data_IF_362249430819
#
_entry.id   IF_362249430819
#
_cell.length_a   1.000
_cell.length_b   1.000
_cell.length_c   1.000
_cell.angle_alpha   90.00
_cell.angle_beta   90.00
_cell.angle_gamma   90.00
#
_symmetry.space_group_name_H-M   'P 1'
#
loop_
_entity.id
_entity.type
_entity.pdbx_description
1 polymer ?
#
# COMPACT_ATOMS: atom_id res chain seq x y z
N UNK A 1 8.98 23.85 1.87
CA UNK A 1 9.44 22.53 1.73
C UNK A 1 9.63 22.22 0.39
N UNK A 2 10.55 22.07 -0.97
CA UNK A 2 10.47 21.24 -1.61
C UNK A 2 11.59 19.71 -1.16
N UNK A 3 10.76 18.91 -2.61
CA UNK A 3 11.90 17.44 -2.31
C UNK A 3 13.53 17.50 -2.15
N UNK A 4 13.82 19.11 -3.00
CA UNK A 4 15.22 18.58 -3.11
C UNK A 4 15.98 19.43 -1.52
N UNK A 5 15.28 19.58 -0.84
CA UNK A 5 15.91 19.93 0.66
C UNK A 5 15.18 18.46 1.73
N UNK A 6 14.76 17.68 1.07
CA UNK A 6 14.41 16.60 1.78
C UNK A 6 15.77 15.05 1.90
N UNK A 7 16.86 15.40 0.78
CA UNK A 7 18.73 14.73 1.08
C UNK A 7 18.00 13.57 0.04
N UNK A 8 17.09 13.65 -0.89
CA UNK A 8 16.96 12.04 -2.03
C UNK A 8 17.69 12.26 -2.95
N UNK A 9 18.47 11.37 -3.36
CA UNK A 9 19.37 11.49 -4.48
C UNK A 9 19.25 12.11 -5.76
N UNK A 10 19.86 12.69 -6.16
CA UNK A 10 19.79 13.11 -7.55
C UNK A 10 19.02 12.73 -8.79
N UNK A 11 19.01 11.20 -8.95
CA UNK A 11 18.51 10.52 -9.65
C UNK A 11 17.16 10.71 -9.59
N UNK A 12 16.72 10.09 -8.20
CA UNK A 12 15.17 10.11 -7.61
C UNK A 12 14.58 11.64 -8.10
N UNK A 13 14.78 13.09 -7.73
CA UNK A 13 14.83 14.17 -8.05
C UNK A 13 14.37 14.29 -9.27
N UNK A 14 15.33 13.75 -10.27
CA UNK A 14 15.04 14.15 -11.96
C UNK A 14 13.19 12.61 -12.05
N UNK A 15 13.66 12.08 -12.01
CA UNK A 15 12.22 11.11 -11.58
C UNK A 15 11.16 11.89 -11.21
N UNK A 16 11.11 12.21 -9.89
CA UNK A 16 9.72 12.90 -9.86
C UNK A 16 9.81 14.20 -10.06
N UNK A 17 10.41 15.52 -10.99
CA UNK A 17 10.22 16.16 -12.13
C UNK A 17 9.69 15.60 -12.94
N UNK A 18 10.08 14.54 -13.86
CA UNK A 18 9.09 13.62 -14.75
C UNK A 18 7.47 13.11 -14.55
N UNK A 19 7.14 13.10 -12.91
CA UNK A 19 6.10 12.62 -12.39
C UNK A 19 5.18 13.43 -12.13
N UNK A 20 5.84 14.77 -12.25
CA UNK A 20 4.76 16.47 -11.78
C UNK A 20 4.97 16.03 -10.23
N UNK A 21 5.82 16.13 -9.63
CA UNK A 21 5.65 15.77 -7.79
C UNK A 21 6.60 17.12 -7.99
N UNK A 22 5.57 18.46 -7.42
CA UNK A 22 6.47 19.83 -6.72
C UNK A 22 6.69 19.74 -5.76
N UNK A 23 5.98 19.70 -4.65
CA UNK A 23 6.06 20.19 -3.17
C UNK A 23 5.85 18.50 -2.51
N UNK A 24 6.29 18.00 -1.81
CA UNK A 24 5.86 16.83 -0.69
C UNK A 24 4.85 16.88 0.14
N UNK A 25 3.92 15.74 0.20
CA UNK A 25 2.66 16.30 1.25
C UNK A 25 3.52 16.28 2.76
N UNK A 26 2.25 16.22 3.50
CA UNK A 26 2.57 16.51 5.03
C UNK A 26 3.73 15.33 5.32
N UNK A 27 3.03 14.22 5.01
CA UNK A 27 3.71 12.63 5.25
C UNK A 27 4.99 12.41 4.93
N UNK A 28 4.77 13.18 3.74
CA UNK A 28 6.34 12.49 2.90
C UNK A 28 7.20 13.71 3.71
N UNK A 29 6.88 15.27 4.24
CA UNK A 29 7.64 15.87 4.09
C UNK A 29 8.47 15.40 5.67
N UNK A 30 7.57 14.60 6.74
CA UNK A 30 8.24 14.35 7.89
C UNK A 30 8.92 12.85 7.85
N UNK A 31 8.39 12.13 6.70
CA UNK A 31 8.97 10.62 7.31
C UNK A 31 10.19 10.53 6.34
N UNK A 32 10.43 11.13 5.41
CA UNK A 32 11.85 10.89 3.81
C UNK A 32 12.78 10.87 4.82
N UNK A 33 12.94 12.04 5.54
CA UNK A 33 14.56 12.49 6.62
C UNK A 33 14.01 11.36 7.37
N UNK A 34 13.02 10.80 8.44
CA UNK A 34 13.37 9.57 9.01
C UNK A 34 13.97 8.38 8.53
N UNK A 35 13.36 8.33 7.58
CA UNK A 35 13.68 7.19 7.18
C UNK A 35 15.19 6.90 6.19
N UNK A 36 15.55 8.48 5.58
CA UNK A 36 17.01 8.72 5.06
C UNK A 36 17.86 8.18 6.30
N UNK A 37 17.61 8.77 7.40
CA UNK A 37 18.55 8.33 8.89
C UNK A 37 19.00 6.84 9.13
N UNK A 38 17.86 6.12 8.41
CA UNK A 38 18.01 4.33 9.03
C UNK A 38 17.32 3.99 10.22
N UNK A 39 16.19 4.86 10.89
CA UNK A 39 15.40 4.96 11.55
C UNK A 39 14.30 4.08 11.66
N UNK A 40 13.64 3.48 12.62
CA UNK A 40 12.01 3.05 12.24
C UNK A 40 11.47 3.69 12.37
N UNK A 41 10.13 3.72 11.68
CA UNK A 41 8.96 4.74 11.81
C UNK A 41 7.45 4.06 11.59
N UNK A 42 6.68 4.54 12.74
CA UNK A 42 5.47 4.98 12.55
C UNK A 42 4.79 5.69 11.71
N UNK A 43 4.26 5.48 10.88
CA UNK A 43 3.30 6.67 10.05
C UNK A 43 2.15 6.38 10.25
N UNK A 44 1.12 7.17 10.52
CA UNK A 44 -0.42 7.30 10.60
C UNK A 44 -0.82 8.48 9.83
N UNK A 45 -1.45 7.76 8.45
CA UNK A 45 -2.00 8.84 7.83
C UNK A 45 -2.79 8.28 6.70
N UNK A 46 -4.00 9.13 6.49
CA UNK A 46 -5.17 8.40 5.34
C UNK A 46 -4.38 7.86 4.40
N UNK A 47 -5.59 7.14 3.43
CA UNK A 47 -5.09 6.14 2.47
C UNK A 47 -5.29 7.56 1.09
N UNK A 48 -4.22 7.67 0.14
CA UNK A 48 -4.62 9.17 -0.82
C UNK A 48 -3.49 10.15 0.03
N UNK A 49 -2.88 10.26 0.87
CA UNK A 49 -2.23 11.08 1.47
C UNK A 49 -0.88 11.58 0.69
N UNK A 50 0.02 10.06 0.10
CA UNK A 50 0.99 9.92 -0.37
C UNK A 50 2.39 8.83 0.47
N UNK A 51 1.40 8.50 1.34
CA UNK A 51 2.63 7.68 2.08
C UNK A 51 3.10 6.40 0.99
N UNK A 52 3.19 6.06 -0.06
CA UNK A 52 3.71 5.13 -1.17
C UNK A 52 5.20 5.79 -1.04
N UNK A 53 5.08 7.25 -1.82
CA UNK A 53 6.59 8.25 -1.70
C UNK A 53 6.84 7.74 -0.19
N UNK A 54 6.05 8.37 0.72
CA UNK A 54 6.97 8.51 1.25
C UNK A 54 8.10 7.42 2.35
N UNK A 55 7.97 6.13 2.01
CA UNK A 55 8.74 5.10 2.13
C UNK A 55 9.25 4.55 0.80
N UNK A 56 8.97 4.82 -0.53
CA UNK A 56 9.61 4.28 -1.50
C UNK A 56 10.79 5.34 -2.06
N UNK A 57 10.79 6.73 -1.80
CA UNK A 57 11.59 7.56 -2.22
C UNK A 57 12.99 7.05 -0.99
N UNK A 58 12.90 7.48 -0.05
CA UNK A 58 14.03 6.87 0.76
C UNK A 58 14.42 5.56 0.71
N UNK A 59 14.19 4.52 0.54
CA UNK A 59 14.62 3.13 0.69
C UNK A 59 15.64 3.12 -0.94
N UNK A 60 14.75 3.75 -1.81
CA UNK A 60 15.25 3.66 -3.16
C UNK A 60 16.76 4.78 -3.56
N UNK A 61 17.37 5.41 -2.28
CA UNK A 61 17.57 6.29 -2.34
C UNK A 61 19.45 5.49 -1.67
N UNK A 62 18.82 4.69 -1.00
CA UNK A 62 19.73 3.63 -0.63
C UNK A 62 19.65 2.19 -1.09
N UNK A 63 19.06 2.05 -2.11
CA UNK A 63 19.66 0.71 -3.14
C UNK A 63 20.54 0.77 -3.24
N UNK A 64 21.61 -0.41 -3.41
CA UNK A 64 22.88 -1.12 -4.03
C UNK A 64 22.16 -1.38 -5.07
N UNK A 65 22.47 -0.74 -6.52
CA UNK A 65 21.95 -1.35 -7.54
C UNK A 65 23.27 -2.54 -8.38
N UNK A 66 24.07 -3.02 -7.61
CA UNK A 66 24.98 -4.16 -7.43
C UNK A 66 24.64 -5.73 -6.92
N UNK A 67 23.56 -4.96 -6.25
CA UNK A 67 23.25 -6.17 -5.32
C UNK A 67 22.09 -6.97 -6.09
N UNK A 68 21.72 -7.25 -6.65
CA UNK A 68 20.65 -8.30 -7.06
C UNK A 68 20.01 -8.88 -6.29
N UNK A 69 19.74 -9.01 -4.89
CA UNK A 69 18.75 -9.66 -3.76
C UNK A 69 17.94 -8.88 -3.05
N UNK A 70 16.92 -9.29 -2.86
CA UNK A 70 15.80 -8.50 -2.07
C UNK A 70 16.45 -7.57 -0.77
N UNK A 71 16.67 -6.02 -1.08
CA UNK A 71 17.05 -5.37 -0.49
C UNK A 71 16.12 -4.62 0.74
N UNK A 72 15.08 -4.95 -0.24
CA UNK A 72 13.39 -3.59 0.33
C UNK A 72 12.41 -5.18 0.53
N UNK A 73 11.32 -4.96 1.64
CA UNK A 73 10.56 -5.46 1.32
C UNK A 73 9.38 -5.24 1.89
N UNK A 74 7.80 -5.05 1.01
CA UNK A 74 6.79 -4.38 1.12
C UNK A 74 5.94 -5.70 1.30
N UNK A 75 5.32 -5.05 2.28
CA UNK A 75 3.72 -6.33 3.02
C UNK A 75 2.63 -5.28 2.60
N UNK A 76 1.70 -6.06 1.47
CA UNK A 76 0.59 -4.99 1.25
C UNK A 76 -0.40 -5.95 1.30
N UNK A 77 -1.63 -5.82 2.08
CA UNK A 77 -2.92 -6.39 2.15
C UNK A 77 -3.72 -7.19 1.32
N UNK A 78 -3.32 -6.32 -0.15
CA UNK A 78 -3.89 -7.02 -1.28
C UNK A 78 -3.32 -7.41 -2.45
N UNK A 79 -3.68 -7.75 -3.11
CA UNK A 79 -2.85 -7.63 -4.85
C UNK A 79 -3.34 -6.60 -5.59
N UNK A 80 -4.33 -5.96 -5.52
CA UNK A 80 -4.19 -4.82 -6.07
C UNK A 80 -3.17 -3.67 -5.54
N UNK A 81 -3.11 -3.46 -4.20
CA UNK A 81 -2.18 -2.80 -3.39
C UNK A 81 -1.05 -3.00 -3.87
N UNK A 82 -0.25 -4.06 -3.75
CA UNK A 82 0.75 -4.72 -4.06
C UNK A 82 1.40 -4.40 -5.74
N UNK A 83 0.49 -4.65 -6.45
CA UNK A 83 0.44 -4.34 -7.95
C UNK A 83 1.11 -2.67 -7.48
N UNK A 84 0.11 -1.85 -7.31
CA UNK A 84 0.36 -0.35 -7.29
C UNK A 84 1.39 0.19 -6.22
N UNK A 85 1.79 -0.56 -5.54
CA UNK A 85 3.24 -0.24 -4.75
C UNK A 85 4.58 -0.23 -5.56
N UNK A 86 4.38 -1.56 -6.00
CA UNK A 86 5.61 -2.20 -7.07
C UNK A 86 5.73 -1.08 -8.30
N UNK A 87 4.40 -0.58 -8.83
CA UNK A 87 4.28 0.43 -10.47
C UNK A 87 4.43 1.55 -9.60
N UNK A 88 4.83 2.12 -8.62
CA UNK A 88 5.06 3.26 -8.13
C UNK A 88 6.67 3.26 -7.84
N UNK A 89 7.10 2.10 -6.90
CA UNK A 89 8.71 1.99 -7.01
C UNK A 89 9.07 2.08 -8.52
N UNK A 90 8.75 1.17 -9.54
CA UNK A 90 9.13 1.01 -10.84
C UNK A 90 9.41 2.95 -11.64
N UNK A 91 8.01 3.99 -11.24
CA UNK A 91 7.96 4.37 -11.76
C UNK A 91 9.28 5.84 -10.99
N UNK A 92 8.83 5.91 -9.62
CA UNK A 92 9.97 6.40 -9.28
C UNK A 92 11.51 6.20 -9.54
N UNK A 93 11.87 4.85 -9.90
CA UNK A 93 13.46 3.74 -10.32
C UNK A 93 13.69 4.47 -11.62
N UNK A 94 12.94 5.10 -12.37
CA UNK A 94 13.06 5.92 -14.25
C UNK A 94 13.94 5.96 -14.28
N UNK A 95 14.90 6.56 -13.37
CA UNK A 95 16.41 6.79 -13.72
C UNK A 95 17.36 5.67 -12.88
N UNK A 96 16.92 5.27 -12.40
CA UNK A 96 18.21 4.10 -11.72
C UNK A 96 18.56 2.65 -12.97
N UNK A 97 19.33 2.94 -13.80
CA UNK A 97 19.72 1.41 -14.24
C UNK A 97 20.10 0.32 -13.90
N UNK A 98 19.05 -0.38 -14.32
CA UNK A 98 19.09 -2.23 -13.71
C UNK A 98 18.28 -1.99 -12.28
N UNK A 99 17.70 -1.41 -12.22
CA UNK A 99 16.63 -1.75 -10.96
C UNK A 99 15.41 -2.22 -11.06
N UNK A 100 15.27 -3.21 -10.57
CA UNK A 100 13.87 -4.38 -10.46
C UNK A 100 13.35 -4.25 -8.92
N UNK A 101 12.22 -4.15 -9.31
CA UNK A 101 10.83 -4.73 -8.46
C UNK A 101 9.93 -5.52 -8.57
N UNK A 102 9.66 -6.94 -7.85
CA UNK A 102 8.93 -7.73 -8.14
C UNK A 102 7.63 -7.60 -7.78
N UNK A 103 6.63 -7.72 -7.51
CA UNK A 103 5.03 -7.90 -6.82
C UNK A 103 4.82 -9.73 -6.93
N UNK A 104 4.72 -10.05 -5.99
CA UNK A 104 4.44 -11.50 -5.08
C UNK A 104 3.19 -11.45 -4.72
N UNK A 105 2.02 -12.05 -4.90
CA UNK A 105 0.29 -12.44 -4.71
C UNK A 105 -0.02 -13.52 -4.83
N UNK A 106 -0.64 -14.08 -4.18
CA UNK A 106 -1.62 -14.94 -4.21
C UNK A 106 -2.45 -14.78 -5.30
N UNK A 107 -3.53 -16.25 -5.85
CA UNK A 107 -4.12 -16.45 -6.98
C UNK A 107 -3.61 -16.12 -7.96
N UNK A 108 -2.20 -16.28 -8.41
CA UNK A 108 -1.75 -16.31 -9.57
C UNK A 108 -0.53 -17.75 -9.47
N UNK A 109 -0.32 -18.63 -10.25
CA UNK A 109 0.75 -19.24 -10.88
C UNK A 109 1.99 -18.68 -9.97
N UNK A 110 2.32 -19.49 -9.45
CA UNK A 110 4.19 -19.43 -8.31
C UNK A 110 4.81 -19.63 -9.70
N UNK A 111 5.17 -20.33 -10.63
CA UNK A 111 6.14 -20.54 -11.35
C UNK A 111 6.84 -19.13 -12.15
N UNK A 112 5.53 -18.46 -12.61
CA UNK A 112 6.39 -16.83 -13.02
C UNK A 112 7.06 -15.68 -12.28
N UNK A 113 6.34 -16.30 -11.19
CA UNK A 113 7.18 -14.91 -9.42
C UNK A 113 8.08 -15.86 -9.32
N UNK A 114 8.70 -17.43 -9.24
CA UNK A 114 9.75 -17.96 -9.07
C UNK A 114 10.62 -17.67 -10.06
N UNK A 115 10.19 -17.35 -11.83
CA UNK A 115 11.57 -17.47 -12.51
C UNK A 115 11.94 -16.04 -12.52
N UNK A 116 11.29 -14.70 -11.58
CA UNK A 116 11.32 -13.50 -11.98
C UNK A 116 11.92 -13.18 -10.37
N UNK A 117 12.07 -13.99 -9.52
CA UNK A 117 12.91 -14.15 -8.30
C UNK A 117 14.53 -14.84 -8.73
N UNK A 118 14.63 -15.52 -9.14
CA UNK A 118 15.68 -16.24 -9.77
C UNK A 118 16.60 -15.42 -10.73
N UNK A 119 15.67 -14.28 -11.28
CA UNK A 119 16.78 -13.50 -11.93
C UNK A 119 16.86 -11.83 -11.26
N UNK A 120 16.72 -11.87 -9.98
CA UNK A 120 16.92 -10.53 -8.99
C UNK A 120 16.03 -10.17 -9.22
N UNK A 121 15.90 -9.52 -7.65
CA UNK A 121 15.21 -8.01 -7.49
C UNK A 121 15.56 -7.08 -6.36
N UNK A 122 15.84 -6.21 -6.23
CA UNK A 122 16.23 -5.42 -5.32
C UNK A 122 15.07 -4.92 -4.06
N UNK A 123 13.54 -5.16 -4.58
CA UNK A 123 12.86 -4.74 -3.88
C UNK A 123 11.66 -5.93 -4.22
N UNK A 124 10.56 -6.15 -3.06
CA UNK A 124 9.73 -7.27 -3.04
C UNK A 124 8.73 -6.87 -2.62
N UNK A 125 7.73 -6.53 -3.01
CA UNK A 125 6.16 -6.03 -2.79
C UNK A 125 5.08 -7.38 -2.53
N UNK A 126 4.61 -7.28 -1.71
CA UNK A 126 3.74 -8.52 -1.78
C UNK A 126 2.64 -8.77 -0.74
N UNK A 127 1.26 -9.62 -0.64
CA UNK A 127 0.91 -10.15 0.22
C UNK A 127 1.22 -11.25 1.17
N UNK A 128 1.16 -10.96 2.39
CA UNK A 128 1.20 -11.56 3.52
C UNK A 128 1.62 -13.47 2.93
N UNK A 129 0.46 -14.23 2.93
CA UNK A 129 0.83 -15.25 2.91
C UNK A 129 1.59 -16.34 1.56
N UNK A 130 1.61 -15.56 0.19
CA UNK A 130 1.91 -15.56 -1.12
C UNK A 130 4.00 -15.13 -0.81
N UNK A 131 4.04 -14.32 0.41
CA UNK A 131 5.51 -14.17 1.18
C UNK A 131 5.64 -14.99 2.01
N UNK A 132 5.12 -15.94 2.76
CA UNK A 132 5.36 -16.35 3.33
C UNK A 132 5.64 -18.31 2.35
N UNK A 133 4.87 -18.22 1.95
CA UNK A 133 4.77 -19.73 0.96
C UNK A 133 6.12 -19.32 -0.11
N UNK A 134 7.05 -18.46 -0.38
CA UNK A 134 8.08 -18.32 -1.13
C UNK A 134 9.18 -18.84 -0.11
N UNK A 135 9.13 -17.71 0.91
CA UNK A 135 10.24 -17.92 2.13
C UNK A 135 9.91 -18.93 2.77
N UNK A 136 9.16 -20.12 3.26
CA UNK A 136 8.86 -21.64 3.25
C UNK A 136 9.66 -22.55 2.34
N UNK A 137 9.78 -22.34 0.93
CA UNK A 137 9.96 -22.60 0.07
C UNK A 137 11.57 -22.79 -0.32
N UNK A 138 12.46 -21.51 0.57
CA UNK A 138 13.33 -20.84 0.27
C UNK A 138 13.70 -20.19 -1.35
N UNK A 139 12.68 -19.83 -1.73
CA UNK A 139 12.82 -19.67 -3.31
C UNK A 139 12.88 -17.96 -2.75
N UNK A 140 12.31 -16.85 -1.98
CA UNK A 140 12.47 -15.94 -1.48
C UNK A 140 13.59 -15.92 -0.40
N UNK A 141 14.96 -15.47 -0.55
CA UNK A 141 16.23 -15.01 0.71
C UNK A 141 16.13 -14.00 1.31
N UNK A 142 16.03 -13.95 2.21
CA UNK A 142 16.09 -12.26 3.10
C UNK A 142 17.56 -11.61 3.34
N UNK A 143 18.45 -12.42 3.54
CA UNK A 143 19.85 -12.17 3.87
C UNK A 143 20.58 -11.20 3.78
N UNK A 144 19.64 -10.48 2.56
CA UNK A 144 20.33 -9.03 2.09
C UNK A 144 19.44 -8.16 2.73
N UNK A 145 18.13 -8.29 3.26
CA UNK A 145 17.24 -7.34 3.89
C UNK A 145 18.25 -5.91 4.59
N UNK A 146 17.13 -4.60 4.18
CA UNK A 146 17.92 -3.94 4.88
C UNK A 146 16.65 -3.04 5.51
N UNK A 147 15.42 -3.11 4.64
CA UNK A 147 14.69 -2.54 4.77
C UNK A 147 13.22 -3.19 4.76
N UNK A 148 11.93 -3.46 6.15
CA UNK A 148 10.79 -4.03 5.95
C UNK A 148 9.89 -2.77 6.10
N UNK A 149 8.76 -2.69 4.94
CA UNK A 149 7.74 -1.88 5.21
C UNK A 149 6.22 -2.91 5.23
N UNK A 150 5.53 -2.47 6.71
CA UNK A 150 4.17 -2.60 6.29
C UNK A 150 3.45 -1.36 5.81
N UNK A 151 2.70 -1.86 4.64
CA UNK A 151 1.82 -0.68 4.41
C UNK A 151 0.16 -0.85 4.83
N UNK A 152 -0.60 -0.42 5.10
CA UNK A 152 -1.92 -0.32 5.43
C UNK A 152 -1.75 -1.74 6.32
N UNK A 153 -1.24 -1.58 7.54
CA UNK A 153 -1.27 -2.69 8.23
C UNK A 153 -2.49 -2.61 9.21
N UNK A 154 -3.54 -1.83 9.11
CA UNK A 154 -4.59 -2.02 9.49
C UNK A 154 -5.57 -2.89 8.86
N UNK A 155 -5.36 -2.40 7.87
CA UNK A 155 -6.42 -3.74 6.69
C UNK A 155 -5.60 -5.14 6.75
N UNK A 156 -4.38 -5.39 6.69
CA UNK A 156 -3.60 -6.82 7.00
C UNK A 156 -3.79 -6.95 7.96
N UNK A 157 -4.70 -6.42 9.63
CA UNK A 157 -5.11 -6.96 10.75
C UNK A 157 -6.84 -7.29 10.19
N UNK A 158 -7.96 -6.48 9.64
CA UNK A 158 -8.77 -6.47 9.27
C UNK A 158 -9.01 -8.28 8.43
N UNK A 159 -8.18 -8.55 7.17
CA UNK A 159 -8.10 -9.58 7.01
C UNK A 159 -7.16 -10.88 7.32
N UNK A 160 -6.65 -10.76 8.98
CA UNK A 160 -6.96 -11.54 9.49
C UNK A 160 -5.33 -12.32 9.28
N UNK A 161 -4.16 -11.06 8.39
CA UNK A 161 -3.30 -11.28 8.26
C UNK A 161 -1.71 -10.81 9.18
N UNK A 162 -2.20 -11.00 10.67
CA UNK A 162 -1.39 -10.06 11.53
C UNK A 162 -0.24 -11.62 12.36
N UNK A 163 -0.88 -12.80 12.11
CA UNK A 163 0.12 -13.94 12.34
C UNK A 163 1.13 -14.10 11.38
N UNK A 164 0.67 -14.06 10.27
CA UNK A 164 1.36 -14.53 8.55
C UNK A 164 2.52 -12.90 8.80
N UNK A 165 2.48 -11.51 9.53
CA UNK A 165 2.70 -10.81 9.33
C UNK A 165 4.06 -10.42 10.28
N UNK A 166 3.81 -11.18 11.51
CA UNK A 166 4.71 -11.46 12.56
C UNK A 166 5.82 -12.81 12.58
N UNK A 167 5.13 -13.69 11.84
CA UNK A 167 5.96 -14.74 11.56
C UNK A 167 7.02 -14.43 10.30
N UNK A 168 6.74 -13.59 9.45
CA UNK A 168 7.40 -13.08 8.59
C UNK A 168 8.92 -12.29 8.99
N UNK A 169 8.13 -11.24 9.86
CA UNK A 169 8.90 -10.24 10.65
C UNK A 169 10.36 -11.00 11.49
N UNK A 170 9.60 -12.26 11.79
CA UNK A 170 10.76 -13.10 12.54
C UNK A 170 11.37 -13.96 11.59
N UNK A 171 11.56 -13.79 10.48
CA UNK A 171 12.46 -14.55 9.77
C UNK A 171 13.37 -13.44 9.08
N UNK A 172 13.26 -12.10 8.73
CA UNK A 172 14.09 -11.41 8.67
C UNK A 172 15.48 -10.97 9.30
N UNK A 173 16.34 -10.38 9.21
CA UNK A 173 17.51 -9.69 9.49
C UNK A 173 17.10 -8.88 10.84
N UNK A 174 18.10 -9.20 11.88
CA UNK A 174 17.43 -8.42 13.76
C UNK A 174 17.85 -6.57 12.90
N UNK A 175 18.67 -6.78 12.32
CA UNK A 175 19.34 -5.45 11.75
C UNK A 175 18.66 -4.75 10.92
N UNK A 176 17.46 -4.84 10.23
CA UNK A 176 16.62 -4.44 9.29
C UNK A 176 16.20 -3.06 10.01
N UNK A 177 15.85 -2.25 9.00
CA UNK A 177 14.98 -1.29 9.49
C UNK A 177 13.71 -1.69 8.89
N UNK A 178 12.86 -0.82 10.22
CA UNK A 178 10.98 -1.06 10.42
C UNK A 178 10.20 -0.38 9.61
N UNK A 179 9.41 0.18 8.84
CA UNK A 179 8.52 1.24 8.53
C UNK A 179 7.25 0.74 8.25
N UNK A 180 5.77 1.08 9.74
CA UNK A 180 4.94 0.68 9.88
C UNK A 180 4.02 1.77 9.23
N UNK A 181 2.92 1.84 8.10
CA UNK A 181 1.94 2.63 7.62
C UNK A 181 0.91 2.08 7.78
N UNK A 182 0.07 3.21 8.75
CA UNK A 182 -1.31 2.58 8.94
C UNK A 182 -2.49 3.49 9.13
N UNK A 183 -4.05 3.63 8.78
CA UNK A 183 -4.52 4.85 9.14
C UNK A 183 -4.76 4.91 10.54
N UNK A 184 -5.39 3.49 11.27
CA UNK A 184 -5.79 3.52 12.61
C UNK A 184 -4.63 2.49 13.27
N UNK A 185 -4.60 3.01 14.36
CA UNK A 185 -3.66 2.29 15.52
C UNK A 185 -4.61 0.99 16.57
N UNK A 186 -5.19 0.50 16.17
CA UNK A 186 -5.59 -0.16 17.21
C UNK A 186 -4.30 -1.01 17.88
N UNK A 187 -5.62 -2.08 19.03
CA UNK A 187 -4.09 -2.54 19.86
C UNK A 187 -3.54 -3.58 19.46
N UNK A 188 -3.28 -4.22 18.46
CA UNK A 188 -2.30 -5.43 17.65
C UNK A 188 -1.68 -4.85 16.88
N UNK A 189 -2.13 -3.62 16.05
CA UNK A 189 -0.80 -2.94 15.39
C UNK A 189 -0.19 -1.87 16.74
N UNK A 190 -0.25 -1.63 17.35
CA UNK A 190 0.63 -1.13 18.29
C UNK A 190 1.37 -1.91 19.22
N UNK A 191 0.81 -3.34 19.54
CA UNK A 191 1.59 -4.50 19.77
C UNK A 191 3.19 -4.75 18.62
N UNK A 192 2.37 -4.88 17.66
CA UNK A 192 3.47 -5.16 16.24
C UNK A 192 4.75 -4.40 16.49
N UNK A 193 4.33 -2.97 16.43
CA UNK A 193 5.30 -1.55 16.19
C UNK A 193 5.97 -1.79 17.95
N UNK A 194 5.64 -2.27 19.18
CA UNK A 194 6.19 -2.05 20.27
C UNK A 194 7.39 -3.36 20.17
N UNK A 195 6.88 -4.44 19.41
CA UNK A 195 7.41 -5.50 19.26
C UNK A 195 8.51 -5.80 18.47
N UNK A 196 8.27 -5.09 17.61
CA UNK A 196 9.60 -5.16 16.01
C UNK A 196 10.20 -4.02 16.00
N UNK A 197 9.29 -2.64 16.12
CA UNK A 197 10.62 -1.51 15.89
C UNK A 197 11.04 -1.30 16.95
N UNK A 198 12.49 -0.99 17.22
CA UNK A 198 13.56 -0.36 17.46
C UNK A 198 13.58 1.51 17.80
N UNK A 199 13.04 1.76 18.58
CA UNK A 199 12.63 3.39 19.12
C UNK A 199 11.81 4.56 18.10
N UNK A 200 11.15 3.56 17.53
CA UNK A 200 10.44 4.53 16.17
C UNK A 200 10.06 5.65 16.05
N UNK A 201 10.47 6.37 15.22
CA UNK A 201 9.68 8.09 14.73
C UNK A 201 8.76 7.93 15.00
N UNK A 202 7.50 8.52 15.11
CA UNK A 202 6.39 8.36 15.09
C UNK A 202 5.59 9.97 14.20
N UNK A 203 5.20 9.71 13.17
CA UNK A 203 4.75 11.04 12.69
C UNK A 203 3.26 10.61 12.53
N UNK A 204 2.55 11.28 12.45
CA UNK A 204 0.88 11.29 13.00
C UNK A 204 0.56 12.32 11.97
N UNK A 205 -0.05 12.31 10.84
CA UNK A 205 -0.72 13.29 10.24
C UNK A 205 -2.39 13.37 10.44
N UNK A 206 -2.55 14.14 11.25
CA UNK A 206 -3.94 14.55 11.57
C UNK A 206 -4.71 14.86 10.84
N UNK A 207 -5.28 14.29 9.60
CA UNK A 207 -7.09 14.64 8.76
C UNK A 207 -7.65 15.13 9.73
N UNK A 208 -8.46 16.31 9.84
CA UNK A 208 -9.62 16.69 10.29
C UNK A 208 -10.79 15.46 9.68
N UNK A 209 -11.15 14.58 10.49
CA UNK A 209 -12.17 13.73 10.14
C UNK A 209 -13.38 13.81 9.88
N UNK A 210 -13.07 15.11 8.90
CA UNK A 210 -14.64 16.05 8.11
C UNK A 210 -13.97 14.85 6.54
N UNK A 211 -15.39 14.75 5.77
CA UNK A 211 -15.16 14.66 4.49
C UNK A 211 -15.05 15.99 4.06
N UNK A 212 -14.05 15.19 3.09
CA UNK A 212 -13.86 16.66 2.40
C UNK A 212 -14.61 17.43 1.94
N UNK A 213 -15.00 18.88 1.78
CA UNK A 213 -15.99 19.84 1.37
C UNK A 213 -16.63 19.63 0.63
N UNK A 214 -15.77 19.43 -0.56
CA UNK A 214 -16.58 18.83 -1.88
C UNK A 214 -17.49 17.71 -1.93
N UNK A 215 -17.24 17.15 -0.85
CA UNK A 215 -18.11 15.47 -0.64
C UNK A 215 -19.76 16.04 0.13
N UNK A 216 -20.73 15.95 -0.35
CA UNK A 216 -22.09 15.85 0.28
C UNK A 216 -22.29 14.82 0.41
N UNK A 217 -22.64 14.75 1.78
CA UNK A 217 -23.03 13.10 2.08
C UNK A 217 -24.85 13.35 2.33
N UNK A 218 -25.44 12.21 2.14
CA UNK A 218 -27.07 12.19 2.22
C UNK A 218 -27.14 10.82 2.75
N UNK A 219 -28.07 10.34 3.50
CA UNK A 219 -28.64 8.67 4.00
C UNK A 219 -30.04 9.45 3.88
N UNK A 220 -30.96 8.09 3.43
CA UNK A 220 -32.27 7.59 3.10
C UNK A 220 -32.23 5.99 3.93
N UNK A 221 -33.74 6.81 4.97
CA UNK A 221 -33.79 5.34 6.10
C UNK A 221 -35.36 4.50 4.95
N UNK A 222 -34.50 3.42 4.54
CA UNK A 222 -36.12 2.49 3.46
C UNK A 222 -36.24 1.25 4.61
N UNK A 223 -37.03 1.20 4.92
CA UNK A 223 -37.48 -0.12 5.78
C UNK A 223 -38.19 -1.14 4.79
N UNK A 224 -37.83 -2.46 4.64
CA UNK A 224 -37.88 -3.82 4.08
C UNK A 224 -37.14 -3.84 2.80
N UNK A 225 -38.03 -4.52 2.13
CA UNK A 225 -37.70 -5.46 0.43
C UNK A 225 -36.96 -4.05 -0.57
N UNK A 226 -37.14 -2.80 0.21
CA UNK A 226 -37.79 -1.31 -0.98
C UNK A 226 -36.20 -0.72 -1.64
N UNK A 227 -35.42 -1.69 -1.16
CA UNK A 227 -33.91 -0.64 -1.00
C UNK A 227 -33.63 -0.86 -2.92
N UNK A 228 -33.77 -1.99 -3.67
CA UNK A 228 -33.85 -1.91 -5.34
C UNK A 228 -34.62 -0.28 -5.81
N UNK A 229 -35.96 -0.54 -5.15
CA UNK A 229 -37.02 0.38 -5.24
C UNK A 229 -36.70 2.07 -4.93
N UNK A 230 -35.59 2.28 -4.38
CA UNK A 230 -35.05 3.51 -3.51
C UNK A 230 -34.36 4.06 -4.52
N UNK A 231 -33.38 2.61 -4.37
CA UNK A 231 -32.05 3.00 -5.84
C UNK A 231 -32.84 3.92 -7.17
N UNK A 232 -33.58 2.69 -7.64
CA UNK A 232 -34.00 3.37 -8.53
C UNK A 232 -34.39 4.50 -8.74
N UNK A 233 -35.27 4.76 -7.54
CA UNK A 233 -35.55 6.10 -7.55
C UNK A 233 -34.58 7.41 -7.60
N UNK A 234 -33.57 6.92 -7.16
CA UNK A 234 -32.30 7.88 -7.05
C UNK A 234 -31.94 8.38 -8.26
N UNK A 235 -31.64 6.98 -8.95
CA UNK A 235 -31.25 7.07 -10.11
C UNK A 235 -31.87 7.88 -11.02
N UNK A 236 -33.14 7.60 -10.50
CA UNK A 236 -34.20 8.67 -11.94
C UNK A 236 -34.23 10.26 -11.40
N UNK A 237 -33.75 10.52 -10.47
CA UNK A 237 -34.07 11.69 -9.54
C UNK A 237 -32.48 12.59 -10.11
N UNK A 238 -31.89 11.92 -9.88
CA UNK A 238 -30.61 12.93 -9.58
C UNK A 238 -29.51 12.99 -10.64
N UNK A 239 -29.25 13.81 -11.25
CA UNK A 239 -28.07 13.98 -12.47
C UNK A 239 -26.79 13.69 -12.09
N UNK A 240 -25.98 12.83 -12.55
CA UNK A 240 -25.02 12.21 -12.77
C UNK A 240 -24.40 11.73 -13.47
N UNK A 241 -22.87 11.99 -13.77
CA UNK A 241 -21.89 11.20 -15.03
C UNK A 241 -21.81 10.12 -14.99
N UNK A 242 -21.82 9.61 -13.69
CA UNK A 242 -21.11 8.03 -13.37
C UNK A 242 -21.36 7.57 -11.80
N UNK A 243 -22.38 6.46 -11.49
CA UNK A 243 -22.76 6.35 -10.17
C UNK A 243 -21.66 4.79 -10.04
N UNK A 244 -21.00 4.55 -8.69
CA UNK A 244 -20.25 3.74 -8.15
C UNK A 244 -21.69 3.04 -7.18
N UNK A 245 -21.94 1.62 -7.25
CA UNK A 245 -22.83 0.88 -6.00
C UNK A 245 -21.83 -0.26 -5.15
N UNK A 246 -21.84 0.18 -3.97
CA UNK A 246 -21.23 -0.49 -3.26
C UNK A 246 -22.24 -1.63 -2.45
N UNK A 247 -22.42 -3.10 -2.54
CA UNK A 247 -22.89 -3.58 -2.32
C UNK A 247 -21.52 -4.88 -1.13
N UNK A 248 -22.45 -5.76 -0.20
CA UNK A 248 -22.18 -6.56 0.45
C UNK A 248 -21.01 -7.68 -0.13
N UNK A 249 -21.70 -8.59 -1.14
CA UNK A 249 -20.81 -9.83 -1.79
C UNK A 249 -21.06 -9.52 -3.23
N UNK A 250 -20.04 -10.10 -3.72
CA UNK A 250 -20.31 -10.35 -5.63
C UNK A 250 -21.49 -11.15 -5.52
N UNK A 251 -21.98 -12.22 -5.68
CA UNK A 251 -23.34 -12.37 -5.93
C UNK A 251 -24.22 -10.76 -5.87
N UNK A 252 -24.49 -10.23 -5.02
CA UNK A 252 -25.12 -9.44 -4.74
C UNK A 252 -24.67 -8.10 -5.90
N UNK A 253 -23.44 -7.77 -6.31
CA UNK A 253 -23.06 -7.55 -7.67
C UNK A 253 -23.80 -7.63 -8.63
N UNK A 254 -23.95 -9.14 -9.18
CA UNK A 254 -24.25 -9.15 -10.23
C UNK A 254 -25.70 -9.42 -10.22
N UNK A 255 -26.31 -9.65 -9.52
CA UNK A 255 -28.16 -9.39 -9.15
C UNK A 255 -28.67 -8.12 -9.26
N UNK A 256 -27.73 -7.62 -8.43
CA UNK A 256 -28.14 -5.69 -8.68
C UNK A 256 -27.89 -5.66 -10.25
N UNK A 257 -26.91 -5.48 -10.92
CA UNK A 257 -26.30 -5.00 -12.47
C UNK A 257 -27.59 -5.83 -13.53
N UNK A 258 -28.22 -7.05 -12.49
CA UNK A 258 -29.22 -7.43 -13.86
C UNK A 258 -30.18 -6.71 -13.49
N UNK A 259 -30.83 -6.31 -12.15
CA UNK A 259 -32.11 -5.61 -11.88
C UNK A 259 -32.15 -4.35 -12.24
N UNK A 260 -30.80 -3.82 -12.40
CA UNK A 260 -30.39 -2.64 -12.78
C UNK A 260 -30.62 -2.23 -14.33
N UNK A 261 -30.04 -3.45 -15.20
CA UNK A 261 -30.31 -3.36 -16.54
C UNK A 261 -31.54 -3.86 -16.86
N UNK A 262 -32.29 -5.04 -16.23
CA UNK A 262 -33.72 -4.63 -16.55
C UNK A 262 -35.09 -3.97 -16.39
N UNK A 263 -34.50 -2.30 -16.06
CA UNK A 263 -35.01 -1.47 -15.77
C UNK A 263 -34.39 -0.37 -16.52
N UNK A 264 -33.42 -0.57 -17.62
CA UNK A 264 -33.30 0.22 -18.55
C UNK A 264 -31.80 1.14 -17.82
N UNK A 265 -31.21 0.92 -16.66
CA UNK A 265 -29.86 1.50 -16.76
C UNK A 265 -28.65 0.71 -17.53
N UNK A 266 -27.80 1.21 -17.95
CA UNK A 266 -26.47 0.65 -18.23
C UNK A 266 -25.79 0.23 -16.59
N UNK A 267 -25.43 -0.87 -16.94
CA UNK A 267 -24.56 -1.31 -15.62
C UNK A 267 -23.50 -2.40 -16.17
#
# INVERSE_FOLDING_TARGET
MAFDQLGLSAPLLAALEEVGYETPSPIQAETIPVLLSGRDLVGQAQTGTGKTAAFALPLLSRIDLSLQQPQVLVLAPTRELALQVAEAFQRYASKLKGFHVLPIYGGQDFKPQLQRLRRGAHVVVGTPGRVMDHIRRGTLVLDSLKALVLDEADEMLRMGFIDDVEWILEQTPPKRQVALFSATMPKEIRRIASAYLREPAEVSIKVKTTTAETIKQRYWTVSGFHKLDALTRILEAEEFDAVLVFVRTRIATVELAEKLAARGHNT
#
